data_IF_350772838022
#
_entry.id   IF_350772838022
#
_cell.length_a   1.000
_cell.length_b   1.000
_cell.length_c   1.000
_cell.angle_alpha   90.00
_cell.angle_beta   90.00
_cell.angle_gamma   90.00
#
_symmetry.space_group_name_H-M   'P 1'
#
loop_
_entity.id
_entity.type
_entity.pdbx_description
1 polymer ?
#
# COMPACT_ATOMS: atom_id res chain seq x y z
N UNK A 1 -2.23 -7.48 -18.16
CA UNK A 1 -3.66 -7.96 -19.48
C UNK A 1 -3.33 -9.22 -19.76
N UNK A 2 -4.83 -9.94 -19.71
CA UNK A 2 -4.45 -10.98 -20.58
C UNK A 2 -5.10 -10.57 -22.17
N UNK A 3 -4.33 -10.23 -23.48
CA UNK A 3 -4.80 -10.31 -24.46
C UNK A 3 -5.42 -11.61 -24.55
N UNK A 4 -6.73 -11.49 -25.22
CA UNK A 4 -7.76 -12.48 -25.32
C UNK A 4 -7.14 -14.00 -26.71
N UNK A 5 -6.80 -14.62 -25.79
CA UNK A 5 -6.95 -16.10 -26.53
C UNK A 5 -5.33 -15.97 -26.39
N UNK A 6 -4.20 -15.23 -26.79
CA UNK A 6 -2.92 -15.23 -27.61
C UNK A 6 -1.95 -15.21 -25.62
N UNK A 7 -2.51 -14.94 -24.79
CA UNK A 7 -1.23 -14.57 -23.11
C UNK A 7 -1.86 -15.38 -22.15
N UNK A 8 -0.94 -15.90 -21.50
CA UNK A 8 -1.02 -17.16 -20.55
C UNK A 8 -1.96 -16.05 -19.23
N UNK A 9 -2.33 -14.78 -19.43
CA UNK A 9 -2.18 -14.04 -18.41
C UNK A 9 -4.06 -13.71 -18.49
N UNK A 10 -4.57 -14.41 -19.73
CA UNK A 10 -5.98 -14.57 -20.02
C UNK A 10 -6.53 -15.91 -19.19
N UNK A 11 -6.07 -17.25 -19.53
CA UNK A 11 -6.50 -17.74 -19.01
C UNK A 11 -6.53 -18.05 -17.41
N UNK A 12 -5.30 -17.83 -17.15
CA UNK A 12 -5.03 -17.71 -15.47
C UNK A 12 -6.18 -16.92 -14.82
N UNK A 13 -6.51 -15.33 -15.13
CA UNK A 13 -7.57 -14.39 -14.94
C UNK A 13 -8.86 -15.22 -14.68
N UNK A 14 -9.48 -15.73 -16.27
CA UNK A 14 -10.43 -16.25 -16.43
C UNK A 14 -10.89 -17.42 -15.76
N UNK A 15 -10.22 -18.55 -15.99
CA UNK A 15 -9.59 -19.50 -14.24
C UNK A 15 -10.31 -19.07 -13.06
N UNK A 16 -9.79 -17.64 -12.55
CA UNK A 16 -9.86 -17.26 -11.24
C UNK A 16 -11.47 -16.67 -11.32
N UNK A 17 -12.10 -16.10 -12.42
CA UNK A 17 -13.39 -15.62 -12.33
C UNK A 17 -14.13 -16.60 -12.48
N UNK A 18 -13.81 -18.14 -12.96
CA UNK A 18 -14.56 -19.52 -13.03
C UNK A 18 -14.64 -20.10 -11.61
N UNK A 19 -13.53 -20.04 -10.89
CA UNK A 19 -13.76 -20.71 -9.50
C UNK A 19 -14.41 -19.85 -8.50
N UNK A 20 -14.44 -18.11 -8.41
CA UNK A 20 -15.24 -17.01 -8.06
C UNK A 20 -16.80 -17.57 -8.22
N UNK A 21 -16.92 -17.88 -8.75
CA UNK A 21 -18.67 -17.92 -9.20
C UNK A 21 -18.81 -19.11 -9.29
N UNK A 22 -18.23 -20.07 -9.77
CA UNK A 22 -18.58 -21.79 -9.06
C UNK A 22 -18.65 -22.02 -7.57
N UNK A 23 -18.16 -20.70 -6.60
CA UNK A 23 -17.67 -21.29 -5.02
C UNK A 23 -19.23 -21.35 -4.24
N UNK A 24 -20.18 -20.65 -5.08
CA UNK A 24 -21.65 -21.37 -4.58
C UNK A 24 -21.65 -19.66 -3.23
N UNK A 25 -20.26 -18.92 -3.09
CA UNK A 25 -20.37 -18.03 -1.09
C UNK A 25 -21.52 -16.71 -1.88
N UNK A 26 -22.00 -16.38 -0.93
CA UNK A 26 -22.94 -15.30 -1.04
C UNK A 26 -22.06 -13.61 -1.17
N UNK A 27 -20.56 -13.80 -0.81
CA UNK A 27 -19.37 -13.44 -1.27
C UNK A 27 -19.42 -13.50 -3.01
N UNK A 28 -19.73 -14.95 -3.85
CA UNK A 28 -18.84 -14.82 -5.27
C UNK A 28 -19.13 -14.11 -5.73
N UNK A 29 -20.41 -13.30 -5.82
CA UNK A 29 -21.01 -12.35 -6.71
C UNK A 29 -20.34 -10.80 -6.47
N UNK A 30 -20.17 -10.36 -5.88
CA UNK A 30 -19.53 -9.09 -5.27
C UNK A 30 -18.15 -9.18 -5.83
N UNK A 31 -17.24 -9.93 -5.28
CA UNK A 31 -16.31 -10.28 -5.65
C UNK A 31 -15.78 -10.40 -7.00
N UNK A 32 -16.61 -11.64 -7.54
CA UNK A 32 -16.71 -11.33 -9.19
C UNK A 32 -16.90 -9.70 -9.54
N UNK A 33 -17.91 -8.41 -9.14
CA UNK A 33 -17.77 -7.82 -9.89
C UNK A 33 -16.68 -7.06 -9.90
N UNK A 34 -15.76 -6.95 -8.62
CA UNK A 34 -14.96 -5.86 -8.08
C UNK A 34 -13.88 -6.65 -9.28
N UNK A 35 -13.73 -7.99 -9.26
CA UNK A 35 -12.89 -8.53 -9.96
C UNK A 35 -12.52 -8.33 -11.73
N UNK A 36 -14.03 -8.33 -11.97
CA UNK A 36 -14.49 -7.59 -13.58
C UNK A 36 -13.81 -6.24 -13.79
N UNK A 37 -14.47 -5.36 -12.83
CA UNK A 37 -14.22 -3.93 -12.83
C UNK A 37 -12.71 -3.53 -13.21
N UNK A 38 -11.90 -4.20 -12.15
CA UNK A 38 -10.43 -4.23 -11.98
C UNK A 38 -9.86 -4.66 -13.24
N UNK A 39 -10.14 -5.56 -13.45
CA UNK A 39 -9.49 -6.24 -15.34
C UNK A 39 -10.43 -5.23 -16.19
N UNK A 40 -11.73 -4.47 -16.50
CA UNK A 40 -11.31 -3.54 -17.38
C UNK A 40 -10.77 -1.95 -16.86
N UNK A 41 -10.65 -2.05 -15.86
CA UNK A 41 -9.78 -0.75 -15.41
C UNK A 41 -8.12 -0.74 -15.54
N UNK A 42 -7.46 -2.08 -15.87
CA UNK A 42 -6.45 -2.96 -16.22
C UNK A 42 -6.36 -2.58 -17.54
N UNK A 43 -7.51 -2.65 -18.15
CA UNK A 43 -7.77 -2.94 -19.39
C UNK A 43 -7.47 -1.05 -19.92
N UNK A 44 -8.02 -0.16 -18.83
CA UNK A 44 -8.05 1.20 -19.51
C UNK A 44 -6.27 1.78 -19.46
N UNK A 45 -5.51 1.12 -18.25
CA UNK A 45 -5.09 2.04 -17.74
C UNK A 45 -3.17 1.50 -18.70
N UNK A 46 -3.42 0.04 -19.18
CA UNK A 46 -2.24 -0.12 -20.12
C UNK A 46 -2.49 0.43 -21.24
N UNK A 47 -3.81 0.33 -22.22
CA UNK A 47 -4.01 1.09 -22.91
C UNK A 47 -3.96 2.18 -23.48
N UNK A 48 -4.02 3.42 -22.13
CA UNK A 48 -3.69 4.53 -21.64
C UNK A 48 -2.19 4.78 -21.65
N UNK A 49 -0.99 4.08 -21.41
CA UNK A 49 0.27 4.21 -21.10
C UNK A 49 0.88 3.58 -22.65
N UNK A 50 0.12 3.11 -22.97
CA UNK A 50 0.63 2.43 -24.66
C UNK A 50 0.36 3.40 -25.92
N UNK A 51 -0.91 4.40 -25.68
CA UNK A 51 -1.34 5.31 -26.39
C UNK A 51 -0.62 6.30 -25.97
N UNK A 52 -0.17 6.97 -24.84
CA UNK A 52 0.64 8.10 -24.35
C UNK A 52 2.17 8.08 -24.65
N UNK A 53 2.52 6.96 -25.07
CA UNK A 53 4.07 6.51 -24.85
C UNK A 53 4.57 6.23 -26.20
N UNK A 54 3.45 5.59 -27.07
CA UNK A 54 3.93 5.02 -28.67
C UNK A 54 3.10 6.21 -29.64
N UNK A 55 1.92 6.97 -29.23
CA UNK A 55 0.99 7.21 -30.17
C UNK A 55 0.81 9.09 -29.52
N UNK A 56 1.40 8.71 -28.45
CA UNK A 56 1.29 10.48 -27.94
C UNK A 56 2.46 11.49 -28.98
N UNK A 57 2.12 12.69 -28.68
CA UNK A 57 3.35 13.97 -28.98
C UNK A 57 4.93 13.54 -28.60
N UNK A 58 6.04 13.59 -28.82
CA UNK A 58 6.89 13.40 -28.24
C UNK A 58 7.22 14.40 -27.10
N UNK A 59 8.28 14.22 -26.11
CA UNK A 59 8.05 14.76 -25.23
C UNK A 59 9.51 15.77 -25.20
N UNK A 60 9.65 17.06 -24.86
CA UNK A 60 10.73 17.85 -24.71
C UNK A 60 12.23 17.11 -24.69
N UNK A 61 12.10 16.06 -23.58
CA UNK A 61 12.94 15.28 -23.51
C UNK A 61 13.52 14.59 -24.96
N UNK A 62 12.97 14.12 -25.70
CA UNK A 62 13.23 13.27 -26.83
C UNK A 62 13.27 14.23 -27.66
N UNK A 63 12.36 15.10 -27.82
CA UNK A 63 12.91 16.48 -29.15
C UNK A 63 14.46 16.71 -28.95
N UNK A 64 14.97 17.29 -27.22
CA UNK A 64 16.29 17.44 -27.20
C UNK A 64 17.13 16.97 -27.83
N UNK A 65 16.83 14.90 -27.60
CA UNK A 65 17.99 14.01 -27.77
C UNK A 65 18.31 13.78 -28.87
N UNK A 66 17.04 13.84 -30.15
CA UNK A 66 17.19 14.30 -31.46
C UNK A 66 17.72 14.91 -32.25
N UNK A 67 17.65 15.94 -31.66
CA UNK A 67 18.57 17.62 -31.76
C UNK A 67 19.87 16.94 -31.25
N UNK A 68 20.38 15.92 -30.58
CA UNK A 68 21.68 16.35 -29.82
C UNK A 68 22.58 14.45 -30.52
N UNK A 69 21.37 14.12 -31.53
CA UNK A 69 22.04 12.66 -32.11
C UNK A 69 22.27 11.71 -31.42
N UNK A 70 21.73 11.77 -30.20
CA UNK A 70 21.88 10.50 -29.33
C UNK A 70 20.56 9.38 -29.18
N UNK A 71 19.51 9.55 -30.36
CA UNK A 71 18.78 8.16 -30.38
C UNK A 71 19.22 7.17 -31.04
N UNK A 72 20.03 6.07 -29.81
CA UNK A 72 20.19 4.96 -29.92
C UNK A 72 18.55 3.71 -29.83
N UNK A 73 18.49 2.95 -30.81
CA UNK A 73 17.52 1.84 -30.39
C UNK A 73 18.04 0.79 -29.41
N UNK A 74 17.13 0.15 -28.86
CA UNK A 74 17.48 -0.81 -27.87
C UNK A 74 18.89 -1.92 -28.26
N UNK A 75 19.87 -2.35 -27.18
CA UNK A 75 20.57 -2.66 -28.01
C UNK A 75 20.34 -4.15 -27.84
N UNK A 76 20.56 -5.02 -28.20
CA UNK A 76 20.00 -6.45 -28.13
C UNK A 76 19.96 -7.39 -27.15
N UNK A 77 21.33 -6.81 -26.29
CA UNK A 77 21.56 -7.08 -25.07
C UNK A 77 20.30 -6.76 -24.24
N UNK A 78 19.47 -5.85 -24.60
CA UNK A 78 18.49 -5.72 -24.44
C UNK A 78 17.08 -6.47 -24.47
N UNK A 79 17.34 -5.81 -25.86
CA UNK A 79 15.45 -6.87 -26.32
C UNK A 79 15.10 -8.37 -26.32
N UNK A 80 16.68 -8.63 -26.77
CA UNK A 80 16.69 -9.97 -26.79
C UNK A 80 15.53 -11.12 -25.54
N UNK A 81 16.40 -10.71 -24.28
CA UNK A 81 15.74 -10.96 -23.10
C UNK A 81 14.10 -10.96 -23.14
N UNK A 82 13.62 -9.79 -23.43
CA UNK A 82 11.95 -9.95 -23.72
C UNK A 82 11.86 -9.68 -24.83
N UNK A 83 12.17 -10.52 -25.92
CA UNK A 83 11.83 -11.01 -26.63
C UNK A 83 10.96 -12.36 -26.77
N UNK A 84 12.21 -13.07 -25.94
CA UNK A 84 12.45 -14.65 -25.61
C UNK A 84 11.15 -14.78 -24.56
N UNK A 85 10.98 -13.37 -23.50
CA UNK A 85 9.62 -13.68 -22.37
C UNK A 85 8.60 -13.20 -23.61
N UNK A 86 8.44 -12.85 -24.93
CA UNK A 86 7.55 -12.27 -25.22
C UNK A 86 7.26 -13.72 -25.98
N UNK A 87 7.92 -14.21 -26.48
CA UNK A 87 8.00 -15.54 -27.17
C UNK A 87 7.28 -16.83 -26.17
N UNK A 88 7.47 -17.10 -24.98
CA UNK A 88 7.33 -17.73 -24.34
C UNK A 88 5.45 -17.44 -23.68
N UNK A 89 5.60 -16.11 -23.54
CA UNK A 89 4.00 -16.15 -23.06
C UNK A 89 3.21 -16.17 -24.18
N UNK A 90 3.72 -16.02 -25.67
CA UNK A 90 2.37 -16.28 -26.48
C UNK A 90 2.31 -17.63 -27.04
N UNK A 91 3.89 -18.49 -26.65
CA UNK A 91 3.86 -19.78 -26.60
C UNK A 91 2.88 -20.53 -25.46
N UNK A 92 3.03 -20.37 -24.39
CA UNK A 92 2.49 -20.98 -23.51
C UNK A 92 0.96 -20.48 -23.40
N UNK A 93 0.57 -19.02 -23.63
CA UNK A 93 -0.76 -18.62 -24.22
C UNK A 93 -1.57 -19.55 -25.00
N UNK A 94 -0.97 -20.05 -26.10
CA UNK A 94 -1.85 -20.62 -27.41
C UNK A 94 -2.05 -21.72 -26.72
N UNK A 95 -1.00 -22.21 -26.01
CA UNK A 95 -0.79 -23.23 -25.20
C UNK A 95 -1.94 -23.29 -24.21
N UNK A 96 -2.50 -22.49 -23.67
CA UNK A 96 -2.42 -22.59 -22.35
C UNK A 96 -4.07 -23.37 -21.45
N UNK A 97 -4.78 -23.31 -22.72
CA UNK A 97 -6.17 -23.85 -22.80
C UNK A 97 -6.18 -25.43 -22.39
N UNK A 98 -4.84 -26.22 -23.15
CA UNK A 98 -4.21 -27.93 -22.62
C UNK A 98 -3.60 -27.54 -21.61
N UNK A 99 -2.90 -26.67 -21.14
CA UNK A 99 -2.63 -26.57 -19.73
C UNK A 99 -3.38 -26.62 -18.81
N UNK A 100 -4.47 -25.64 -19.13
CA UNK A 100 -5.82 -25.39 -17.79
C UNK A 100 -6.27 -26.50 -16.79
N UNK A 101 -6.28 -27.47 -17.75
CA UNK A 101 -6.70 -28.63 -16.62
C UNK A 101 -5.74 -29.38 -15.76
N UNK A 102 -4.51 -29.21 -16.32
CA UNK A 102 -3.04 -29.42 -15.68
C UNK A 102 -2.82 -28.29 -13.98
N UNK A 103 -3.04 -27.11 -14.69
CA UNK A 103 -2.88 -25.94 -13.98
C UNK A 103 -3.76 -26.27 -12.65
N UNK A 104 -5.18 -26.58 -12.97
CA UNK A 104 -6.24 -26.89 -12.00
C UNK A 104 -5.83 -27.79 -11.10
N UNK A 105 -5.80 -28.95 -12.02
CA UNK A 105 -4.92 -30.48 -10.90
C UNK A 105 -3.81 -29.98 -9.93
N UNK A 106 -2.93 -29.25 -10.02
CA UNK A 106 -1.75 -28.98 -9.49
C UNK A 106 -2.32 -27.68 -8.91
N UNK A 107 -2.86 -27.27 -8.77
CA UNK A 107 -3.17 -26.01 -7.90
C UNK A 107 -4.46 -27.02 -6.38
N UNK A 108 -5.15 -27.67 -7.17
CA UNK A 108 -5.97 -28.04 -6.27
C UNK A 108 -4.84 -28.99 -5.37
N UNK A 109 -4.43 -29.84 -5.76
CA UNK A 109 -3.43 -30.42 -5.38
C UNK A 109 -2.64 -29.92 -4.42
N UNK A 110 -1.88 -28.80 -4.34
CA UNK A 110 -1.02 -27.80 -3.52
C UNK A 110 -2.30 -27.15 -2.79
N UNK A 111 -2.98 -26.74 -2.94
CA UNK A 111 -3.96 -25.60 -2.02
C UNK A 111 -4.22 -27.07 -0.76
N UNK A 112 -4.95 -28.17 -1.51
CA UNK A 112 -5.39 -28.94 0.13
C UNK A 112 -4.31 -29.36 0.43
N UNK A 113 -3.30 -30.21 0.29
CA UNK A 113 -2.05 -30.46 0.78
C UNK A 113 -1.41 -29.13 1.82
N UNK A 114 -1.61 -28.10 1.41
CA UNK A 114 -0.75 -26.73 1.85
C UNK A 114 -1.86 -25.80 3.28
N UNK A 115 -3.05 -26.13 2.70
CA UNK A 115 -4.20 -25.24 3.47
C UNK A 115 -5.38 -26.17 3.82
N UNK A 116 -5.35 -27.20 4.04
CA UNK A 116 -6.15 -28.38 3.71
C UNK A 116 -7.44 -28.15 3.19
N UNK A 117 -7.69 -27.21 2.32
CA UNK A 117 -8.74 -26.37 1.34
C UNK A 117 -9.32 -27.60 0.68
N UNK A 118 -10.61 -28.50 0.84
CA UNK A 118 -11.24 -29.31 0.23
C UNK A 118 -12.08 -28.51 -0.66
N UNK A 119 -12.02 -28.57 -2.08
CA UNK A 119 -12.97 -27.87 -3.15
C UNK A 119 -14.01 -29.15 -3.49
N UNK A 120 -15.44 -28.53 -2.39
CA UNK A 120 -16.55 -29.49 -3.28
C UNK A 120 -16.91 -28.27 -4.02
N UNK A 121 -16.13 -28.45 -5.10
CA UNK A 121 -16.46 -27.96 -6.28
C UNK A 121 -16.96 -29.15 -7.12
N UNK A 122 -17.49 -29.87 -6.78
CA UNK A 122 -18.25 -31.42 -7.68
C UNK A 122 -19.93 -31.19 -7.73
N UNK A 123 -19.94 -31.06 -8.79
CA UNK A 123 -21.90 -31.16 -9.66
C UNK A 123 -21.93 -29.63 -9.92
N UNK A 124 -22.00 -29.10 -11.32
CA UNK A 124 -23.26 -28.49 -11.58
C UNK A 124 -22.91 -28.36 -13.45
N UNK A 125 -22.97 -29.68 -13.83
CA UNK A 125 -23.91 -29.99 -14.82
C UNK A 125 -23.57 -29.36 -16.52
N UNK A 126 -23.15 -30.14 -16.97
CA UNK A 126 -23.74 -30.74 -18.64
C UNK A 126 -24.65 -29.87 -19.50
N UNK A 127 -24.14 -29.69 -20.23
CA UNK A 127 -25.13 -29.32 -21.56
C UNK A 127 -24.78 -28.21 -22.67
N UNK A 128 -24.10 -28.02 -23.43
CA UNK A 128 -24.04 -27.35 -24.79
C UNK A 128 -23.52 -27.57 -26.05
N UNK A 129 -24.06 -28.34 -26.92
CA UNK A 129 -23.58 -28.17 -28.03
C UNK A 129 -22.38 -28.69 -28.85
N UNK A 130 -22.34 -29.64 -29.63
CA UNK A 130 -21.60 -30.59 -29.85
C UNK A 130 -20.60 -30.74 -31.28
N UNK A 131 -20.30 -29.64 -31.54
CA UNK A 131 -19.24 -28.96 -32.79
C UNK A 131 -18.38 -28.29 -32.21
N UNK A 132 -18.31 -27.39 -31.26
CA UNK A 132 -17.14 -26.42 -30.66
C UNK A 132 -16.61 -26.96 -29.26
N UNK A 133 -17.00 -28.69 -29.37
CA UNK A 133 -17.54 -28.64 -27.48
C UNK A 133 -15.85 -29.25 -26.69
N UNK A 134 -15.23 -29.24 -27.53
CA UNK A 134 -13.67 -30.39 -27.33
C UNK A 134 -12.85 -28.87 -27.16
N UNK A 135 -12.78 -27.48 -27.63
CA UNK A 135 -11.76 -27.19 -26.61
C UNK A 135 -12.56 -25.69 -25.96
N UNK A 136 -13.50 -26.08 -25.52
CA UNK A 136 -14.03 -25.23 -24.29
C UNK A 136 -14.86 -25.47 -23.16
N UNK A 137 -14.87 -27.21 -23.02
CA UNK A 137 -15.28 -27.63 -21.94
C UNK A 137 -14.82 -28.12 -20.61
N UNK A 138 -13.90 -26.97 -20.44
CA UNK A 138 -13.08 -26.52 -19.34
C UNK A 138 -13.53 -25.23 -18.82
N UNK A 139 -13.52 -24.88 -19.60
CA UNK A 139 -13.93 -23.11 -19.32
C UNK A 139 -15.38 -22.60 -18.86
N UNK A 140 -15.69 -22.21 -17.87
CA UNK A 140 -16.75 -21.53 -17.70
C UNK A 140 -17.33 -20.08 -18.81
N UNK A 141 -18.27 -20.17 -19.33
CA UNK A 141 -18.71 -19.76 -20.59
C UNK A 141 -19.16 -17.96 -19.97
N UNK A 142 -19.68 -17.91 -18.35
CA UNK A 142 -19.70 -16.55 -17.83
C UNK A 142 -18.25 -15.66 -17.57
N UNK A 143 -17.54 -16.63 -16.72
CA UNK A 143 -15.83 -16.10 -17.08
C UNK A 143 -15.55 -15.47 -18.37
N UNK A 144 -15.33 -16.50 -19.29
CA UNK A 144 -15.08 -16.10 -20.85
C UNK A 144 -15.82 -14.55 -20.81
N UNK A 145 -16.87 -14.40 -21.13
CA UNK A 145 -17.82 -13.50 -21.38
C UNK A 145 -17.39 -12.55 -20.29
N UNK A 146 -17.40 -12.34 -19.40
CA UNK A 146 -16.81 -11.45 -18.43
C UNK A 146 -15.58 -11.04 -18.87
N UNK A 147 -14.76 -11.95 -18.77
CA UNK A 147 -13.28 -10.97 -19.52
C UNK A 147 -13.21 -10.59 -20.83
N UNK A 148 -13.49 -11.09 -21.72
CA UNK A 148 -13.73 -10.34 -22.66
C UNK A 148 -14.72 -8.88 -23.06
N UNK A 149 -15.56 -8.97 -22.13
CA UNK A 149 -16.30 -7.80 -22.48
C UNK A 149 -15.46 -7.15 -21.27
N UNK A 150 -15.08 -7.07 -20.21
CA UNK A 150 -13.80 -6.58 -19.35
C UNK A 150 -12.43 -5.54 -20.36
N UNK A 151 -12.11 -6.54 -20.83
CA UNK A 151 -11.24 -6.21 -21.92
C UNK A 151 -11.90 -5.08 -23.20
N UNK A 152 -12.64 -5.63 -23.57
CA UNK A 152 -13.56 -4.67 -24.65
C UNK A 152 -13.66 -3.16 -24.22
N UNK A 153 -14.01 -2.98 -23.30
CA UNK A 153 -14.49 -2.09 -22.54
C UNK A 153 -13.52 -1.01 -22.26
N UNK A 154 -12.19 -1.32 -21.30
CA UNK A 154 -11.05 -0.67 -20.74
C UNK A 154 -10.72 -0.52 -22.13
N UNK A 155 -10.32 -1.23 -22.84
CA UNK A 155 -9.95 -1.14 -24.69
C UNK A 155 -10.01 0.21 -25.16
N UNK A 156 -11.67 -0.15 -25.63
CA UNK A 156 -12.46 0.68 -26.45
C UNK A 156 -12.34 2.52 -25.69
N UNK A 157 -12.44 2.15 -24.25
CA UNK A 157 -12.19 3.42 -23.44
C UNK A 157 -10.96 4.14 -23.61
N UNK A 158 -9.92 2.86 -23.58
CA UNK A 158 -8.56 4.09 -23.27
C UNK A 158 -8.37 4.44 -24.49
N UNK A 159 -8.42 3.32 -26.54
CA UNK A 159 -8.27 3.96 -27.43
C UNK A 159 -9.20 5.02 -27.53
N UNK A 160 -10.55 5.55 -27.43
CA UNK A 160 -11.15 6.90 -27.60
C UNK A 160 -10.42 7.82 -27.11
N UNK A 161 -9.83 7.99 -25.79
CA UNK A 161 -9.10 8.96 -25.14
C UNK A 161 -7.87 9.28 -25.55
N UNK A 162 -7.03 8.12 -25.36
CA UNK A 162 -5.47 8.16 -25.68
C UNK A 162 -4.94 7.94 -27.16
N UNK A 163 -5.56 6.90 -27.76
CA UNK A 163 -5.14 6.53 -29.40
C UNK A 163 -5.38 7.75 -30.32
N UNK A 164 -7.05 7.09 -30.39
CA UNK A 164 -7.55 7.48 -31.39
C UNK A 164 -7.89 9.32 -31.37
N UNK A 165 -7.80 9.78 -29.90
CA UNK A 165 -7.52 10.90 -29.47
C UNK A 165 -8.82 12.23 -30.19
N UNK A 166 -9.66 11.13 -29.24
CA UNK A 166 -11.60 11.93 -30.10
C UNK A 166 -11.64 12.57 -28.82
N UNK A 167 -11.55 12.38 -27.46
CA UNK A 167 -12.23 13.06 -26.28
C UNK A 167 -10.71 13.76 -25.60
N UNK A 168 -11.18 14.79 -25.24
CA UNK A 168 -9.76 15.34 -24.85
C UNK A 168 -10.27 14.70 -22.66
N UNK A 169 -9.77 13.68 -22.31
CA UNK A 169 -9.26 13.56 -21.02
C UNK A 169 -9.72 14.80 -20.00
N UNK A 170 -8.88 15.68 -19.68
CA UNK A 170 -8.44 16.83 -19.24
C UNK A 170 -10.14 17.40 -19.15
N UNK A 171 -10.58 18.17 -20.01
CA UNK A 171 -11.65 18.55 -20.36
C UNK A 171 -12.79 17.66 -19.66
N UNK A 172 -12.67 16.21 -20.10
CA UNK A 172 -14.04 15.50 -19.41
C UNK A 172 -13.82 15.20 -18.22
N UNK A 173 -12.73 15.29 -17.56
CA UNK A 173 -12.30 15.36 -15.79
C UNK A 173 -12.93 16.30 -15.20
N UNK A 174 -12.80 17.63 -15.77
CA UNK A 174 -12.79 19.19 -15.33
C UNK A 174 -14.32 19.41 -15.65
N UNK A 175 -15.23 18.81 -16.59
CA UNK A 175 -16.54 18.79 -16.87
C UNK A 175 -16.91 18.85 -15.71
N UNK A 176 -17.30 18.31 -14.34
CA UNK A 176 -18.10 18.03 -12.95
C UNK A 176 -16.89 17.97 -12.20
N UNK A 177 -17.31 18.63 -11.00
CA UNK A 177 -16.49 18.58 -10.03
C UNK A 177 -16.62 17.32 -8.85
N UNK A 178 -17.51 16.37 -9.48
CA UNK A 178 -17.48 14.86 -8.50
C UNK A 178 -16.45 14.30 -9.52
N UNK A 179 -16.27 14.37 -10.65
CA UNK A 179 -15.00 13.74 -11.56
C UNK A 179 -14.05 14.24 -11.11
N UNK A 180 -13.81 15.32 -10.86
CA UNK A 180 -12.49 16.37 -10.95
C UNK A 180 -12.03 15.42 -8.98
N UNK A 181 -12.91 15.97 -8.20
CA UNK A 181 -12.77 15.03 -6.92
C UNK A 181 -12.53 13.68 -6.92
N UNK A 182 -13.06 13.33 -7.49
CA UNK A 182 -12.18 11.74 -7.53
C UNK A 182 -11.18 11.56 -8.40
N UNK A 183 -10.96 12.03 -9.79
CA UNK A 183 -9.52 12.70 -10.15
C UNK A 183 -8.81 12.84 -8.90
N UNK A 184 -8.53 13.73 -8.22
CA UNK A 184 -8.04 14.30 -7.06
C UNK A 184 -7.65 13.12 -6.21
N UNK A 185 -8.61 12.83 -5.53
CA UNK A 185 -8.01 11.66 -4.47
C UNK A 185 -7.49 10.67 -5.07
N UNK A 186 -7.46 10.09 -6.49
CA UNK A 186 -6.56 9.03 -7.13
C UNK A 186 -5.26 9.27 -7.34
N UNK A 187 -5.17 10.91 -7.70
CA UNK A 187 -4.04 11.71 -8.05
C UNK A 187 -3.19 11.76 -7.01
N UNK A 188 -3.71 11.94 -5.57
CA UNK A 188 -3.24 12.11 -4.66
C UNK A 188 -2.82 10.91 -3.74
N UNK A 189 -2.69 9.61 -4.70
CA UNK A 189 -2.40 8.47 -4.01
C UNK A 189 -3.43 7.91 -3.27
N UNK A 190 -5.01 8.23 -2.89
CA UNK A 190 -5.59 8.15 -1.82
C UNK A 190 -5.40 8.05 -0.57
N UNK A 191 -4.43 9.67 -0.75
CA UNK A 191 -3.75 9.87 0.75
C UNK A 191 -3.30 8.91 1.60
N UNK A 192 -3.17 7.80 0.88
CA UNK A 192 -2.21 6.73 2.16
C UNK A 192 -0.90 7.47 2.52
N UNK A 193 -0.01 7.93 1.40
CA UNK A 193 1.33 8.62 1.71
C UNK A 193 1.53 9.75 2.89
N UNK A 194 0.09 10.25 2.77
CA UNK A 194 -0.38 11.45 3.94
C UNK A 194 -1.04 10.54 5.10
N UNK A 195 -1.48 10.06 5.18
CA UNK A 195 -1.97 9.32 6.14
C UNK A 195 -1.09 8.47 6.90
N UNK A 196 0.04 7.31 6.22
CA UNK A 196 1.07 7.18 7.28
C UNK A 196 1.95 7.80 7.64
N UNK A 197 2.73 8.89 7.01
CA UNK A 197 3.25 9.93 7.40
C UNK A 197 2.96 10.62 8.64
N UNK A 198 1.77 10.50 8.70
CA UNK A 198 1.08 11.47 9.55
C UNK A 198 1.17 11.00 10.90
N UNK A 199 0.49 9.67 10.64
CA UNK A 199 0.42 8.56 11.58
C UNK A 199 1.78 7.73 12.12
N UNK A 200 2.33 7.41 11.01
CA UNK A 200 4.03 7.34 11.65
C UNK A 200 4.91 8.03 11.64
N UNK A 201 4.79 9.19 10.93
CA UNK A 201 6.45 10.01 11.36
C UNK A 201 5.81 11.35 12.81
N UNK A 202 4.89 11.94 12.10
CA UNK A 202 4.21 13.46 12.73
C UNK A 202 3.85 12.95 13.66
N UNK A 203 2.86 12.09 13.45
CA UNK A 203 2.31 11.83 15.48
C UNK A 203 3.14 11.49 16.13
N UNK A 204 4.12 10.24 16.39
CA UNK A 204 5.20 10.06 17.31
C UNK A 204 6.01 11.46 17.67
N UNK A 205 6.57 12.23 16.50
CA UNK A 205 7.27 12.87 16.87
C UNK A 205 6.23 13.77 17.81
N UNK A 206 5.60 14.94 17.51
CA UNK A 206 4.50 15.58 18.40
C UNK A 206 4.31 15.07 19.89
N UNK A 207 4.45 13.82 20.09
CA UNK A 207 3.99 13.47 21.18
C UNK A 207 5.48 13.15 21.73
N UNK A 208 6.40 12.87 20.72
CA UNK A 208 7.87 12.99 21.40
C UNK A 208 8.73 14.36 22.11
N UNK A 209 7.88 15.25 21.53
CA UNK A 209 8.17 17.08 21.70
C UNK A 209 7.58 17.13 22.57
N UNK A 210 6.09 16.58 23.12
CA UNK A 210 4.95 17.00 24.53
C UNK A 210 6.12 16.13 25.92
N UNK A 211 6.40 14.83 25.01
CA UNK A 211 7.16 14.79 27.05
C UNK A 211 8.35 15.23 27.16
N UNK A 212 9.36 15.77 25.93
CA UNK A 212 10.20 16.29 26.49
C UNK A 212 10.04 17.77 27.05
N UNK A 213 9.24 18.36 26.35
CA UNK A 213 8.54 20.05 27.09
C UNK A 213 8.16 20.03 28.06
N UNK A 214 7.19 18.68 28.34
CA UNK A 214 6.21 18.73 29.82
C UNK A 214 6.94 17.79 30.95
N UNK A 215 7.90 16.89 30.11
CA UNK A 215 8.16 15.86 31.26
C UNK A 215 9.89 15.90 31.82
N UNK A 216 10.62 16.07 30.39
CA UNK A 216 12.17 16.54 30.73
C UNK A 216 12.36 17.80 31.06
N UNK A 217 11.98 18.71 30.53
CA UNK A 217 12.12 20.26 30.67
C UNK A 217 11.34 20.78 31.78
N UNK A 218 10.11 20.57 31.97
CA UNK A 218 9.16 21.43 33.30
C UNK A 218 9.61 20.27 34.41
N UNK A 219 9.51 18.92 34.57
CA UNK A 219 9.51 18.03 35.97
C UNK A 219 10.71 17.57 35.98
N UNK A 220 11.37 17.26 35.27
CA UNK A 220 12.82 16.44 35.61
C UNK A 220 14.10 17.43 35.53
N UNK A 221 14.32 18.68 35.09
CA UNK A 221 14.73 19.69 35.43
C UNK A 221 14.37 20.52 36.91
N UNK A 222 13.15 20.58 37.12
CA UNK A 222 12.38 20.86 37.92
C UNK A 222 12.71 20.49 39.21
N UNK A 223 12.89 18.89 38.89
CA UNK A 223 13.38 18.20 40.01
C UNK A 223 14.51 18.68 40.58
N UNK A 224 15.38 18.85 40.13
CA UNK A 224 17.24 19.02 39.89
C UNK A 224 17.31 20.09 40.36
N UNK A 225 16.30 20.94 40.10
CA UNK A 225 16.48 22.45 41.51
C UNK A 225 15.89 22.14 42.80
N UNK A 226 15.19 21.42 43.09
CA UNK A 226 15.14 21.21 44.21
C UNK A 226 15.88 20.54 45.45
N UNK A 227 17.04 19.53 45.29
CA UNK A 227 18.26 19.62 46.18
C UNK A 227 18.92 20.98 45.95
N UNK A 228 18.87 21.46 45.03
CA UNK A 228 20.35 22.46 45.44
C UNK A 228 19.32 23.85 46.09
N UNK A 229 18.18 24.42 45.77
CA UNK A 229 17.75 25.24 46.00
C UNK A 229 17.75 24.71 48.01
N UNK A 230 16.91 24.11 48.31
CA UNK A 230 16.75 22.64 49.57
C UNK A 230 17.94 23.37 50.73
N UNK A 231 19.32 22.58 49.53
CA UNK A 231 20.22 22.77 50.09
C UNK A 231 21.15 24.26 50.66
N UNK A 232 20.60 25.28 49.77
CA UNK A 232 21.41 26.83 49.77
C UNK A 232 20.50 27.33 50.62
N UNK A 233 18.80 27.10 50.52
CA UNK A 233 17.90 27.54 52.12
C UNK A 233 18.01 26.93 53.55
N UNK A 234 18.90 25.54 53.34
CA UNK A 234 19.36 24.93 55.06
C UNK A 234 20.67 25.93 54.86
N UNK A 235 21.41 26.05 54.18
CA UNK A 235 22.75 26.42 54.59
C UNK A 235 22.58 27.96 55.25
N UNK A 236 21.48 28.80 54.80
CA UNK A 236 21.19 30.42 55.04
C UNK A 236 20.35 30.25 56.23
N UNK A 237 20.05 29.32 56.46
CA UNK A 237 19.50 28.91 58.00
C UNK A 237 20.56 28.60 59.18
N UNK A 238 21.15 27.62 58.84
CA UNK A 238 22.25 27.29 59.69
C UNK A 238 23.22 28.49 59.52
N UNK A 239 23.37 29.59 58.72
CA UNK A 239 24.28 31.00 58.70
C UNK A 239 23.95 31.65 59.51
N UNK A 240 22.15 31.86 59.82
CA UNK A 240 21.62 32.94 60.51
C UNK A 240 21.71 32.30 61.86
N UNK A 241 22.15 31.45 62.20
CA UNK A 241 22.15 31.10 63.55
C UNK A 241 23.63 31.39 63.92
N UNK A 242 24.47 31.57 63.19
CA UNK A 242 25.74 32.20 63.70
C UNK A 242 25.67 33.85 64.20
N UNK A 243 25.26 34.41 64.95
CA UNK A 243 24.97 35.93 65.41
C UNK A 243 26.28 36.10 65.72
N UNK A 244 27.38 35.84 66.02
CA UNK A 244 28.87 36.83 66.31
C UNK A 244 28.86 37.01 67.59
N UNK A 245 27.65 37.15 68.39
CA UNK A 245 27.69 37.15 69.84
C UNK A 245 28.30 36.60 70.88
N UNK A 246 29.25 35.87 71.58
CA UNK A 246 29.53 34.82 72.33
C UNK A 246 28.31 34.56 73.58
N UNK A 247 27.81 35.37 73.94
CA UNK A 247 26.28 35.26 74.69
C UNK A 247 25.39 34.71 74.30
N UNK A 248 25.02 34.49 72.91
CA UNK A 248 24.27 33.39 72.33
C UNK A 248 24.44 32.59 72.11
N UNK A 249 25.89 32.24 72.27
CA UNK A 249 26.83 30.78 71.96
C UNK A 249 26.55 29.91 73.45
N UNK A 250 27.23 31.06 74.36
CA UNK A 250 26.59 29.80 75.54
C UNK A 250 25.54 29.54 76.13
N UNK A 251 24.07 30.24 75.92
CA UNK A 251 23.05 29.97 76.27
C UNK A 251 22.39 28.65 75.73
N UNK A 252 22.92 28.37 73.79
CA UNK A 252 23.10 27.25 73.13
C UNK A 252 23.94 26.19 73.31
N UNK A 253 24.80 26.33 73.54
CA UNK A 253 25.56 25.20 74.87
C UNK A 253 24.77 25.02 75.69
N UNK A 254 24.44 25.56 77.17
CA UNK A 254 24.15 25.50 78.34
C UNK A 254 22.43 24.24 77.52
N UNK A 255 21.88 24.92 76.68
CA UNK A 255 20.85 24.62 76.43
C UNK A 255 21.17 23.09 75.96
N UNK A 256 22.19 22.69 74.93
CA UNK A 256 22.75 21.61 74.47
C UNK A 256 23.03 20.70 75.59
N UNK A 257 23.77 21.00 76.64
CA UNK A 257 24.32 20.18 77.75
C UNK A 257 23.06 19.73 78.65
N UNK A 258 21.81 20.57 78.78
CA UNK A 258 20.67 20.18 79.26
C UNK A 258 20.00 18.86 78.80
N UNK A 259 19.59 19.18 77.05
CA UNK A 259 18.93 18.10 76.63
C UNK A 259 19.67 16.82 76.73
N UNK A 260 21.10 16.64 76.34
CA UNK A 260 21.73 15.66 76.10
C UNK A 260 21.43 14.83 77.53
N UNK A 261 21.63 15.58 78.79
CA UNK A 261 21.27 14.84 80.23
C UNK A 261 20.00 14.78 80.01
N UNK A 262 18.97 14.99 79.88
CA UNK A 262 17.64 14.83 79.52
C UNK A 262 17.56 13.63 78.78
N UNK A 263 18.41 13.58 77.49
CA UNK A 263 18.37 12.24 76.62
C UNK A 263 18.79 11.02 77.33
N UNK A 264 19.45 11.36 78.46
CA UNK A 264 20.22 9.91 79.25
C UNK A 264 19.90 9.93 80.49
N UNK A 265 18.44 10.43 80.75
CA UNK A 265 17.09 9.98 81.68
C UNK A 265 16.22 9.75 81.04
N UNK A 266 15.94 9.53 80.25
CA UNK A 266 14.94 8.72 79.07
C UNK A 266 15.47 7.58 78.86
#
# INVERSE_FOLDING_TARGET
>A
MGAPFITTGFWSKDAIFGAVYQSGSTWALPIFIIAVVTAAITTFYTTRMIGMVFFGNKSKHVEHLEKEGHIHEASPVMWIPYGILAALTIGVGVLGLAFEHKIHDIFTAYLSSAFGIQSQAGAVATGSSQLLGGFLEGVNPIALVASLSAFAIGFVLGYIFYIGKFADPAKFVNSNIVFYAIHKFFLNRWYLDALINWTFVVGPLYLARGVYRYFEERVMEGFNLVPEKTMAGGARILQSTQTGISQSYLYVFGAGILIVVLLLFI
#
